data_IF_572294361600
#
_entry.id   IF_572294361600
#
_cell.length_a   1.000
_cell.length_b   1.000
_cell.length_c   1.000
_cell.angle_alpha   90.00
_cell.angle_beta   90.00
_cell.angle_gamma   90.00
#
_symmetry.space_group_name_H-M   'P 1'
#
loop_
_entity.id
_entity.type
_entity.pdbx_description
1 polymer ?
#
# COMPACT_ATOMS: atom_id res chain seq x y z
N UNK A 1 -12.07 6.50 -31.71
CA UNK A 1 -13.41 5.81 -31.29
C UNK A 1 -13.30 4.20 -31.50
N UNK A 2 -12.72 4.03 -30.15
CA UNK A 2 -13.75 3.38 -29.40
C UNK A 2 -12.64 3.11 -28.33
N UNK A 3 -12.83 3.98 -27.02
CA UNK A 3 -12.72 4.05 -25.69
C UNK A 3 -13.13 2.48 -24.99
N UNK A 4 -12.57 1.16 -25.08
CA UNK A 4 -12.69 -0.03 -24.35
C UNK A 4 -12.64 0.56 -22.65
N UNK A 5 -13.71 0.30 -21.63
CA UNK A 5 -13.86 0.82 -20.75
C UNK A 5 -13.91 -0.61 -20.00
N UNK A 6 -13.23 -0.27 -18.81
CA UNK A 6 -12.68 -1.50 -18.09
C UNK A 6 -13.24 -1.17 -16.85
N UNK A 7 -15.08 -1.89 -17.02
CA UNK A 7 -15.89 -1.78 -15.76
C UNK A 7 -15.24 -3.19 -14.56
N UNK A 8 -14.36 -2.94 -13.76
CA UNK A 8 -13.80 -3.43 -12.90
C UNK A 8 -15.09 -3.72 -11.63
N UNK A 9 -15.69 -4.65 -11.47
CA UNK A 9 -16.68 -5.45 -10.03
C UNK A 9 -15.90 -5.71 -9.21
N UNK A 10 -16.15 -5.26 -7.99
CA UNK A 10 -15.07 -5.86 -6.98
C UNK A 10 -16.30 -6.75 -6.06
N UNK A 11 -16.84 -7.77 -6.63
CA UNK A 11 -17.99 -8.85 -5.71
C UNK A 11 -17.52 -9.03 -4.30
N UNK A 12 -17.84 -8.80 -3.37
CA UNK A 12 -17.78 -9.55 -1.85
C UNK A 12 -18.45 -10.65 -2.13
N UNK A 13 -17.47 -11.91 -2.05
CA UNK A 13 -18.20 -13.02 -1.29
C UNK A 13 -17.38 -13.56 0.14
N UNK A 14 -18.42 -12.92 0.99
CA UNK A 14 -18.32 -13.71 2.74
C UNK A 14 -18.74 -15.35 2.28
N UNK A 15 -17.79 -15.87 2.72
CA UNK A 15 -18.16 -17.72 2.76
C UNK A 15 -16.88 -18.17 3.66
N UNK A 16 -17.40 -17.92 5.08
CA UNK A 16 -16.16 -18.61 6.33
C UNK A 16 -17.10 -19.81 6.46
N UNK A 17 -16.16 -21.24 5.27
CA UNK A 17 -16.56 -22.08 5.64
C UNK A 17 -15.16 -22.88 6.88
N UNK A 18 -15.09 -23.26 7.85
CA UNK A 18 -14.03 -23.97 8.84
C UNK A 18 -13.65 -25.84 8.01
N UNK A 19 -12.22 -25.05 7.38
CA UNK A 19 -11.33 -26.03 7.06
C UNK A 19 -9.95 -25.92 7.04
N UNK A 20 -9.55 -26.92 8.25
CA UNK A 20 -7.93 -26.97 8.30
C UNK A 20 -7.10 -26.89 7.29
N UNK A 21 -6.39 -25.81 6.97
CA UNK A 21 -4.76 -26.55 6.74
C UNK A 21 -3.68 -25.10 6.89
N UNK A 22 -3.04 -25.88 7.88
CA UNK A 22 -1.87 -24.95 8.93
C UNK A 22 -0.34 -25.19 7.84
N UNK A 23 -0.38 -23.54 7.16
CA UNK A 23 0.36 -23.28 6.55
C UNK A 23 0.59 -21.95 7.58
N UNK A 24 1.55 -21.23 8.43
CA UNK A 24 1.42 -20.58 9.30
C UNK A 24 1.48 -19.25 8.72
N UNK A 25 0.09 -18.42 8.73
CA UNK A 25 -0.33 -17.38 8.61
C UNK A 25 0.02 -16.82 9.29
N UNK A 26 1.31 -15.58 9.15
CA UNK A 26 1.72 -14.91 9.85
C UNK A 26 0.77 -13.78 10.68
N UNK A 27 0.08 -13.84 11.56
CA UNK A 27 -0.81 -13.17 12.67
C UNK A 27 -0.69 -11.80 12.51
N UNK A 28 -0.85 -10.52 11.41
CA UNK A 28 -1.40 -9.50 12.14
C UNK A 28 -2.42 -9.29 12.71
N UNK A 29 -1.59 -8.88 13.80
CA UNK A 29 -2.65 -9.33 14.98
C UNK A 29 -3.78 -7.92 15.04
N UNK A 30 -3.88 -7.10 14.10
CA UNK A 30 -5.30 -5.83 13.21
C UNK A 30 -5.82 -6.47 12.44
N UNK A 31 -7.18 -6.54 12.46
CA UNK A 31 -8.76 -6.96 12.28
C UNK A 31 -8.30 -6.09 10.44
N UNK A 32 -7.90 -5.00 10.83
CA UNK A 32 -7.56 -3.82 9.68
C UNK A 32 -6.16 -3.84 8.71
N UNK A 33 -5.41 -4.45 9.34
CA UNK A 33 -4.42 -4.88 8.54
C UNK A 33 -4.16 -6.08 7.86
N UNK A 34 -4.07 -6.36 6.40
CA UNK A 34 -3.67 -7.40 5.62
C UNK A 34 -3.09 -7.38 4.72
N UNK A 35 -2.24 -8.51 4.10
CA UNK A 35 -1.56 -8.26 2.96
C UNK A 35 -2.33 -8.78 1.56
N UNK A 36 -2.31 -7.72 0.78
CA UNK A 36 -2.59 -8.12 -0.79
C UNK A 36 -1.47 -8.09 -2.05
N UNK A 37 -2.31 -8.57 -2.92
CA UNK A 37 -1.13 -8.87 -4.59
C UNK A 37 -1.21 -7.58 -4.89
N UNK A 38 -0.58 -7.41 -5.00
CA UNK A 38 -0.55 -5.16 -6.00
C UNK A 38 0.63 -5.31 -7.11
N UNK A 39 0.37 -4.54 -8.46
CA UNK A 39 1.10 -3.85 -9.00
C UNK A 39 0.98 -2.13 -9.09
N UNK A 40 2.43 -2.04 -9.04
CA UNK A 40 3.13 -0.46 -8.94
C UNK A 40 3.49 -0.68 -9.85
N UNK A 41 2.99 0.05 -11.47
CA UNK A 41 4.05 0.64 -12.69
C UNK A 41 4.07 -0.47 -13.33
N UNK A 42 5.26 -1.00 -13.17
CA UNK A 42 5.42 -2.20 -14.02
C UNK A 42 6.25 -3.83 -13.08
N UNK A 43 5.66 -2.96 -11.73
CA UNK A 43 6.44 -4.42 -10.60
C UNK A 43 5.18 -4.67 -10.15
N UNK A 44 5.30 -6.33 -9.76
CA UNK A 44 4.40 -7.11 -9.36
C UNK A 44 4.98 -7.15 -7.66
N UNK A 45 4.02 -6.92 -6.58
CA UNK A 45 4.39 -7.24 -5.28
C UNK A 45 3.36 -8.19 -4.83
N UNK A 46 3.54 -9.16 -4.46
CA UNK A 46 2.99 -10.61 -3.82
C UNK A 46 2.32 -10.43 -2.71
N UNK A 47 2.84 -8.97 -1.95
CA UNK A 47 2.46 -9.10 -0.13
C UNK A 47 2.87 -7.70 0.23
N UNK A 48 1.85 -6.90 -0.67
CA UNK A 48 2.18 -5.50 -0.13
C UNK A 48 0.74 -5.26 1.21
N UNK A 49 1.18 -4.35 2.31
CA UNK A 49 -0.04 -4.41 2.97
C UNK A 49 -0.02 -3.09 2.55
N UNK A 50 -1.79 -3.73 3.59
CA UNK A 50 -3.14 -2.29 3.46
C UNK A 50 -3.14 -2.47 4.90
N UNK A 51 -3.33 -1.11 5.29
CA UNK A 51 -3.86 -0.93 6.89
C UNK A 51 -5.00 0.39 6.49
N UNK A 52 -6.34 -0.19 6.15
CA UNK A 52 -7.53 0.52 6.38
C UNK A 52 -7.71 1.44 7.04
N UNK A 53 -7.10 1.12 8.32
CA UNK A 53 -7.02 2.72 9.73
C UNK A 53 -5.86 3.30 8.90
N UNK A 54 -4.93 3.33 8.31
CA UNK A 54 -3.88 4.25 8.10
C UNK A 54 -4.81 5.20 7.14
N UNK A 55 -4.70 6.81 6.89
CA UNK A 55 -4.97 7.96 6.31
C UNK A 55 -4.20 8.22 5.02
N UNK A 56 -3.24 7.34 5.07
CA UNK A 56 -1.57 7.91 3.79
C UNK A 56 -1.00 6.67 3.59
N UNK A 57 -0.51 6.48 2.42
CA UNK A 57 0.00 5.59 1.59
C UNK A 57 1.45 5.90 1.95
N UNK A 58 2.23 4.71 2.57
CA UNK A 58 3.70 4.76 2.84
C UNK A 58 4.41 3.68 1.67
N UNK A 59 5.32 4.14 0.41
CA UNK A 59 5.97 3.48 0.20
C UNK A 59 7.87 3.64 0.26
N UNK A 60 8.63 2.65 0.71
CA UNK A 60 9.93 2.79 1.06
C UNK A 60 10.78 3.60 0.04
N UNK A 61 11.60 3.92 0.40
CA UNK A 61 12.54 4.42 -1.11
C UNK A 61 13.49 4.05 -1.64
N UNK A 62 13.78 2.68 -1.65
CA UNK A 62 14.33 1.89 -2.10
C UNK A 62 13.07 1.12 -3.38
N UNK A 63 12.28 1.17 -2.58
CA UNK A 63 10.92 0.53 -4.19
C UNK A 63 10.61 1.58 -4.66
N UNK A 64 10.44 2.92 -4.59
CA UNK A 64 11.08 4.13 -4.88
C UNK A 64 11.69 3.95 -6.23
N UNK A 65 12.78 3.65 -5.83
CA UNK A 65 14.36 3.96 -6.51
C UNK A 65 13.76 2.75 -7.45
N UNK A 66 13.14 1.65 -7.64
CA UNK A 66 13.44 0.41 -8.63
C UNK A 66 12.56 0.89 -9.49
N UNK A 67 11.55 1.56 -9.15
CA UNK A 67 10.09 2.36 -10.24
C UNK A 67 10.56 3.17 -11.17
N UNK A 68 12.12 4.04 -11.09
CA UNK A 68 12.72 4.87 -11.86
C UNK A 68 11.32 5.82 -12.08
N UNK A 69 9.65 6.40 -10.76
CA UNK A 69 9.28 7.87 -11.27
C UNK A 69 10.09 8.68 -11.19
N UNK A 70 11.04 9.24 -11.34
CA UNK A 70 11.60 10.61 -11.14
C UNK A 70 12.04 10.72 -9.69
N UNK A 71 11.97 12.41 -9.95
CA UNK A 71 12.24 12.86 -8.37
C UNK A 71 11.38 13.41 -7.39
N UNK A 72 11.29 13.31 -6.45
CA UNK A 72 9.89 13.35 -5.69
C UNK A 72 9.75 14.75 -5.30
N UNK A 73 8.66 15.35 -5.03
CA UNK A 73 8.22 16.98 -4.54
C UNK A 73 9.03 16.60 -3.40
N UNK A 74 9.72 17.96 -2.68
CA UNK A 74 10.23 18.13 -1.47
C UNK A 74 8.71 18.33 -0.48
N UNK A 75 8.81 17.74 0.73
CA UNK A 75 7.18 18.43 1.80
C UNK A 75 8.23 18.60 2.94
N UNK A 76 7.13 19.75 3.72
CA UNK A 76 7.62 20.03 4.70
C UNK A 76 6.92 19.36 5.95
N UNK A 77 5.94 18.18 5.35
CA UNK A 77 5.57 17.42 6.43
C UNK A 77 6.63 16.59 6.95
N UNK A 78 6.09 15.94 8.20
CA UNK A 78 6.55 15.39 9.29
C UNK A 78 5.34 14.12 9.27
N UNK A 79 5.89 12.92 9.78
CA UNK A 79 4.64 12.29 10.14
C UNK A 79 5.15 11.16 11.82
N UNK A 80 3.74 11.02 12.54
CA UNK A 80 4.17 10.65 13.63
C UNK A 80 3.96 9.53 13.18
N UNK A 81 4.01 8.33 13.98
CA UNK A 81 3.77 6.89 14.11
C UNK A 81 3.11 6.63 15.64
N UNK A 82 2.40 5.91 15.39
CA UNK A 82 1.51 5.17 16.53
C UNK A 82 2.71 4.60 17.74
N UNK A 83 4.04 3.93 16.78
CA UNK A 83 5.06 4.01 18.43
C UNK A 83 5.57 5.41 18.87
N UNK A 84 5.06 6.87 18.44
CA UNK A 84 5.48 8.09 19.04
C UNK A 84 6.76 8.51 18.29
N UNK A 85 7.31 7.69 17.40
CA UNK A 85 8.31 8.35 16.34
C UNK A 85 8.09 8.81 15.16
N UNK A 86 9.08 10.48 15.49
CA UNK A 86 8.69 11.47 14.49
C UNK A 86 9.62 11.18 12.96
N UNK A 87 8.41 10.63 11.81
CA UNK A 87 9.72 10.76 10.74
C UNK A 87 9.36 12.09 9.91
N UNK A 88 10.22 12.10 9.14
CA UNK A 88 10.27 13.41 7.60
C UNK A 88 10.61 12.26 6.90
N UNK A 89 9.28 12.64 5.79
CA UNK A 89 9.17 12.01 4.35
C UNK A 89 10.65 12.88 3.30
N UNK A 90 11.02 12.01 2.68
CA UNK A 90 12.16 12.41 1.73
C UNK A 90 11.10 13.32 0.10
N UNK A 91 9.91 12.79 0.29
CA UNK A 91 8.96 13.51 -0.56
C UNK A 91 7.79 13.45 -0.79
N UNK A 92 7.29 13.66 -1.38
CA UNK A 92 5.67 12.91 -2.08
C UNK A 92 5.35 13.06 -3.32
N UNK A 93 4.60 12.09 -3.85
CA UNK A 93 4.19 11.99 -5.28
C UNK A 93 2.73 12.20 -4.89
N UNK A 94 2.29 13.28 -5.17
CA UNK A 94 0.49 13.58 -5.34
C UNK A 94 0.43 12.52 -6.64
N UNK A 95 -0.41 11.95 -6.60
CA UNK A 95 -1.09 11.34 -7.74
C UNK A 95 -2.11 11.13 -6.60
N UNK A 96 -3.93 10.65 -7.34
CA UNK A 96 -5.32 10.31 -6.88
C UNK A 96 -5.40 10.07 -5.30
N UNK A 97 -4.13 9.57 -4.77
CA UNK A 97 -3.82 9.40 -3.83
C UNK A 97 -2.56 9.89 -2.59
N UNK A 98 -2.33 10.51 -1.91
CA UNK A 98 -1.27 11.24 -2.00
C UNK A 98 -0.25 9.93 -1.06
N UNK A 99 0.77 9.35 -2.19
CA UNK A 99 2.09 8.83 -1.61
C UNK A 99 2.93 9.39 -0.82
N UNK A 100 3.76 8.75 0.12
CA UNK A 100 4.36 9.58 1.00
C UNK A 100 5.91 8.15 1.22
N UNK A 101 7.01 9.00 0.70
CA UNK A 101 8.12 8.15 0.25
C UNK A 101 8.97 8.39 2.25
N UNK A 102 9.15 7.43 2.82
CA UNK A 102 9.87 7.20 4.34
C UNK A 102 11.39 6.95 3.84
N UNK A 103 12.49 7.38 4.08
CA UNK A 103 14.07 7.03 4.48
C UNK A 103 14.18 5.44 4.73
#
# INVERSE_FOLDING_TARGET
>A
MEIGGVVSALTRNEEFTIGTSQALSKKFRDPEIFSIPCIIGECTFVDAMLDLGASINVMPASIYKSLNFGDLESTGMTIQLANTSILQPLGVLKDVNELIFLA
#
